data_IF_333334005202
#
_entry.id   IF_333334005202
#
_cell.length_a   1.000
_cell.length_b   1.000
_cell.length_c   1.000
_cell.angle_alpha   90.00
_cell.angle_beta   90.00
_cell.angle_gamma   90.00
#
_symmetry.space_group_name_H-M   'P 1'
#
loop_
_entity.id
_entity.type
_entity.pdbx_description
1 polymer ?
#
# COMPACT_ATOMS: atom_id res chain seq x y z
N UNK A 1 -4.80 10.06 26.48
CA UNK A 1 -3.91 9.83 26.97
C UNK A 1 -3.16 8.77 25.94
N UNK A 2 -1.37 8.93 25.98
CA UNK A 2 -0.61 8.92 25.73
C UNK A 2 0.42 7.46 26.47
N UNK A 3 0.65 6.72 26.24
CA UNK A 3 2.03 5.37 26.37
C UNK A 3 2.62 6.41 27.51
N UNK A 4 3.46 7.75 27.31
CA UNK A 4 4.13 8.34 28.30
C UNK A 4 3.02 8.91 29.20
N UNK A 5 1.90 9.47 29.26
CA UNK A 5 1.45 9.52 30.56
C UNK A 5 1.22 8.87 31.45
N UNK A 6 0.84 7.12 30.62
CA UNK A 6 0.29 5.94 31.51
C UNK A 6 1.89 4.98 32.33
N UNK A 7 2.96 5.53 31.63
CA UNK A 7 4.40 5.38 32.14
C UNK A 7 4.73 4.13 31.72
N UNK A 8 4.53 3.63 30.52
CA UNK A 8 4.14 2.36 29.75
C UNK A 8 5.46 2.59 29.02
N UNK A 9 6.35 1.51 29.45
CA UNK A 9 7.45 1.34 28.32
C UNK A 9 7.27 0.58 27.01
N UNK A 10 8.19 1.20 26.25
CA UNK A 10 8.41 0.36 25.21
C UNK A 10 9.47 -0.66 25.38
N UNK A 11 9.20 -1.64 25.75
CA UNK A 11 10.91 -2.62 25.48
C UNK A 11 11.02 -3.07 24.97
N UNK A 12 10.06 -3.18 23.22
CA UNK A 12 10.82 -3.75 22.54
C UNK A 12 10.94 -2.57 21.28
N UNK A 13 11.27 -1.32 21.84
CA UNK A 13 11.78 -0.61 21.01
C UNK A 13 10.85 -0.06 19.81
N UNK A 14 9.06 -0.66 19.87
CA UNK A 14 8.60 -0.53 18.61
C UNK A 14 8.21 0.86 17.78
N UNK A 15 8.14 0.86 16.59
CA UNK A 15 7.83 2.03 15.92
C UNK A 15 6.72 2.40 15.90
N UNK A 16 5.58 1.15 16.42
CA UNK A 16 4.18 1.66 16.62
C UNK A 16 3.95 1.08 18.11
N UNK A 17 3.45 1.61 18.76
CA UNK A 17 2.69 1.08 20.21
C UNK A 17 1.91 1.86 20.83
N UNK A 18 0.49 1.39 21.04
CA UNK A 18 -0.26 1.90 22.13
C UNK A 18 -1.41 1.17 22.92
N UNK A 19 -1.47 1.76 24.04
CA UNK A 19 -2.00 0.88 25.30
C UNK A 19 -3.44 0.75 24.71
N UNK A 20 -4.30 1.35 24.52
CA UNK A 20 -5.50 1.40 24.08
C UNK A 20 -5.46 -0.02 22.75
N UNK A 21 -4.58 -0.64 22.04
CA UNK A 21 -4.72 -1.39 21.71
C UNK A 21 -4.75 -2.89 22.24
N UNK A 22 -5.81 -4.18 21.91
CA UNK A 22 -5.68 -5.61 22.37
C UNK A 22 -3.94 -5.94 22.98
N UNK A 23 -3.33 -5.92 21.59
CA UNK A 23 -2.37 -6.05 21.80
C UNK A 23 -0.86 -5.09 21.77
N UNK A 24 -0.98 -4.46 22.32
CA UNK A 24 -0.08 -2.87 22.14
C UNK A 24 0.44 -2.55 21.34
N UNK A 25 0.10 -3.31 19.32
CA UNK A 25 0.13 -3.10 18.39
C UNK A 25 -0.60 -2.77 17.12
N UNK A 26 -0.60 -2.47 16.11
CA UNK A 26 -1.53 -2.14 15.42
C UNK A 26 -1.78 -3.91 14.64
N UNK A 27 -2.96 -4.51 14.55
CA UNK A 27 -3.68 -5.43 13.96
C UNK A 27 -3.83 -4.49 12.21
N UNK A 28 -3.52 -5.96 11.65
CA UNK A 28 -4.94 -5.60 10.36
C UNK A 28 -5.76 -4.63 10.33
N UNK A 29 -6.77 -5.66 11.53
CA UNK A 29 -8.23 -5.30 11.52
C UNK A 29 -8.06 -3.31 11.51
N UNK A 30 -7.62 -3.10 13.33
CA UNK A 30 -7.27 -2.01 13.80
C UNK A 30 -7.12 -0.89 12.10
N UNK A 31 -6.40 -1.79 11.47
CA UNK A 31 -5.25 -0.74 10.41
C UNK A 31 -6.43 -0.18 9.63
N UNK A 32 -7.03 -1.49 9.48
CA UNK A 32 -8.27 -1.17 8.45
C UNK A 32 -9.36 -0.32 8.50
N UNK A 33 -10.10 -0.36 10.17
CA UNK A 33 -10.52 0.66 10.92
C UNK A 33 -10.31 2.13 10.60
N UNK A 34 -9.27 1.90 10.82
CA UNK A 34 -8.69 3.62 10.62
C UNK A 34 -8.37 3.93 9.28
N UNK A 35 -8.17 2.76 8.79
CA UNK A 35 -8.13 3.54 7.29
C UNK A 35 -9.51 3.68 6.93
N UNK A 36 -10.64 3.44 6.70
CA UNK A 36 -11.92 3.37 6.27
C UNK A 36 -12.35 4.79 6.96
N UNK A 37 -12.31 4.73 8.54
CA UNK A 37 -12.44 6.05 9.08
C UNK A 37 -11.93 7.37 8.14
N UNK A 38 -10.78 7.32 7.74
CA UNK A 38 -10.08 7.85 6.87
C UNK A 38 -10.68 8.58 5.51
N UNK A 39 -10.67 7.33 4.78
CA UNK A 39 -11.71 7.26 3.73
C UNK A 39 -13.39 7.94 3.50
N UNK A 40 -13.76 7.89 4.56
CA UNK A 40 -14.77 8.48 5.32
C UNK A 40 -14.93 10.28 5.53
N UNK A 41 -13.90 10.43 6.18
CA UNK A 41 -14.01 11.57 6.44
C UNK A 41 -13.49 12.29 5.50
N UNK A 42 -12.80 11.99 4.62
CA UNK A 42 -12.20 12.44 2.75
C UNK A 42 -13.05 12.03 2.17
N UNK A 43 -14.01 11.41 2.23
CA UNK A 43 -14.71 11.46 0.99
C UNK A 43 -14.82 10.45 -0.13
N UNK A 44 -13.41 9.82 0.41
CA UNK A 44 -12.95 8.67 -1.07
C UNK A 44 -13.22 7.36 -1.12
N UNK A 45 -14.19 7.10 -2.32
CA UNK A 45 -14.78 5.77 -2.43
C UNK A 45 -13.95 4.93 -3.15
N UNK A 46 -14.01 4.13 -2.62
CA UNK A 46 -14.49 2.79 -2.44
C UNK A 46 -14.33 2.97 -0.53
N UNK A 47 -15.34 2.91 0.78
CA UNK A 47 -14.97 2.77 1.69
C UNK A 47 -14.27 1.81 2.52
N UNK A 48 -14.24 0.73 1.50
CA UNK A 48 -13.91 -0.57 1.82
C UNK A 48 -12.28 -1.24 1.39
N UNK A 49 -12.09 -0.05 1.22
CA UNK A 49 -10.55 -0.14 0.33
C UNK A 49 -9.52 -0.51 1.91
N UNK A 50 -8.82 -1.76 1.96
CA UNK A 50 -7.78 -2.26 2.81
C UNK A 50 -6.16 -1.75 2.45
N UNK A 51 -5.59 -2.21 3.80
CA UNK A 51 -4.23 -1.76 3.72
C UNK A 51 -3.70 -2.42 2.61
N UNK A 52 -4.17 -3.71 2.52
CA UNK A 52 -3.24 -4.53 1.10
C UNK A 52 -4.05 -3.69 -0.02
N UNK A 53 -5.48 -3.13 -0.27
CA UNK A 53 -5.56 -2.65 -1.46
C UNK A 53 -4.56 -1.18 -1.68
N UNK A 54 -4.20 -0.52 -0.27
CA UNK A 54 -3.19 0.59 -1.11
C UNK A 54 -1.83 -0.16 -0.80
N UNK A 55 -1.15 -0.73 -0.90
CA UNK A 55 -0.43 -1.16 -1.82
C UNK A 55 -0.35 -1.73 -3.21
N UNK A 56 -1.75 -2.42 -3.48
CA UNK A 56 -1.80 -2.31 -5.06
C UNK A 56 -2.10 -0.68 -5.70
N UNK A 57 -2.72 0.13 -4.82
CA UNK A 57 -2.51 1.63 -5.31
C UNK A 57 -1.38 1.96 -6.17
N UNK A 58 -0.94 2.31 -4.87
CA UNK A 58 0.95 2.47 -5.01
C UNK A 58 1.56 1.69 -6.15
N UNK A 59 1.26 0.43 -6.09
CA UNK A 59 2.08 -0.49 -7.11
C UNK A 59 1.65 0.12 -8.50
N UNK A 60 0.28 -0.14 -9.05
CA UNK A 60 -0.45 0.67 -9.82
C UNK A 60 0.34 2.08 -10.31
N UNK A 61 0.59 3.33 -9.33
CA UNK A 61 0.69 4.49 -9.36
C UNK A 61 2.15 4.39 -10.27
N UNK A 62 3.04 3.54 -9.45
CA UNK A 62 4.37 3.27 -9.62
C UNK A 62 4.46 3.04 -11.44
N UNK A 63 4.15 2.60 -11.48
CA UNK A 63 3.82 1.17 -13.07
C UNK A 63 3.16 2.96 -14.17
N UNK A 64 2.52 3.00 -13.87
CA UNK A 64 2.00 4.30 -14.15
C UNK A 64 2.78 5.60 -14.70
N UNK A 65 3.55 5.73 -13.28
CA UNK A 65 4.81 7.09 -13.26
C UNK A 65 6.32 6.39 -14.45
N UNK A 66 6.12 5.06 -14.95
CA UNK A 66 6.99 4.99 -16.07
C UNK A 66 7.93 3.93 -15.04
N UNK A 67 7.63 3.65 -14.23
CA UNK A 67 9.19 3.07 -13.30
C UNK A 67 9.17 1.63 -13.78
N UNK A 68 10.41 0.79 -13.44
CA UNK A 68 10.63 -0.08 -14.43
C UNK A 68 9.69 -0.76 -13.37
N UNK A 69 9.65 -2.50 -14.10
CA UNK A 69 9.16 -3.56 -13.04
C UNK A 69 9.31 -4.00 -11.85
N UNK A 70 10.91 -4.33 -12.34
CA UNK A 70 11.66 -4.99 -11.51
C UNK A 70 11.97 -3.81 -10.14
N UNK A 71 12.20 -2.42 -10.41
CA UNK A 71 12.46 -1.61 -9.18
C UNK A 71 11.03 -1.77 -8.92
N UNK A 72 9.79 -1.24 -9.17
CA UNK A 72 8.39 -1.47 -8.43
C UNK A 72 8.53 -2.90 -7.89
N UNK A 73 8.97 -4.10 -7.79
CA UNK A 73 9.19 -5.12 -7.43
C UNK A 73 9.55 -4.98 -6.07
N UNK A 74 10.73 -4.53 -6.58
CA UNK A 74 12.12 -4.26 -5.10
C UNK A 74 11.67 -3.69 -3.98
N UNK A 75 10.76 -2.53 -4.51
CA UNK A 75 10.07 -1.34 -3.45
C UNK A 75 8.92 -2.53 -2.61
N UNK A 76 8.04 -3.13 -3.56
CA UNK A 76 7.06 -3.99 -2.77
C UNK A 76 7.62 -5.15 -1.89
N UNK A 77 8.70 -5.31 -2.06
CA UNK A 77 9.84 -6.72 -1.62
C UNK A 77 8.76 -8.47 -2.74
N UNK A 78 8.29 -7.92 -3.45
CA UNK A 78 8.14 -9.39 -4.61
C UNK A 78 9.43 -9.67 -4.98
N UNK A 79 8.83 -10.90 -6.11
CA UNK A 79 9.85 -10.95 -6.79
C UNK A 79 9.31 -10.66 -8.13
N UNK A 80 10.02 -10.14 -9.54
CA UNK A 80 9.20 -9.74 -10.29
C UNK A 80 8.56 -10.43 -10.94
N UNK A 81 8.33 -12.02 -10.90
CA UNK A 81 7.77 -13.06 -11.16
C UNK A 81 6.50 -12.68 -10.48
N UNK A 82 6.23 -12.67 -9.33
CA UNK A 82 4.97 -12.59 -8.31
C UNK A 82 4.28 -10.93 -8.94
N UNK A 83 5.06 -9.89 -8.66
CA UNK A 83 5.05 -8.34 -9.48
C UNK A 83 3.94 -8.71 -10.51
N UNK A 84 4.47 -9.20 -11.72
CA UNK A 84 4.07 -9.45 -12.86
C UNK A 84 2.88 -10.06 -12.87
N UNK A 85 2.91 -11.33 -12.08
CA UNK A 85 1.59 -11.87 -12.18
C UNK A 85 -0.02 -10.75 -11.72
N UNK A 86 0.85 -10.39 -10.40
CA UNK A 86 -0.69 -9.38 -10.02
C UNK A 86 -0.63 -8.53 -10.48
N UNK A 87 0.17 -7.85 -11.45
CA UNK A 87 -0.07 -6.64 -12.33
C UNK A 87 -0.24 -6.95 -13.49
N UNK A 88 -0.24 -7.83 -14.26
CA UNK A 88 -0.35 -8.24 -15.80
C UNK A 88 -0.84 -7.11 -16.71
N UNK A 89 -2.42 -6.75 -16.11
CA UNK A 89 -3.07 -6.30 -16.71
C UNK A 89 -2.68 -4.39 -17.22
N UNK A 90 -2.14 -3.60 -15.95
CA UNK A 90 -1.75 -2.29 -16.43
C UNK A 90 0.24 -2.73 -16.93
N UNK A 91 0.46 -3.63 -17.00
CA UNK A 91 1.48 -4.27 -18.01
C UNK A 91 0.82 -4.40 -19.63
N UNK A 92 0.36 -5.21 -19.88
CA UNK A 92 -0.48 -5.24 -21.36
C UNK A 92 -0.82 -3.89 -21.78
N UNK A 93 -1.59 -2.89 -20.87
CA UNK A 93 -1.94 -1.57 -21.20
C UNK A 93 -0.96 -0.78 -21.92
N UNK A 94 0.25 -0.66 -20.80
CA UNK A 94 1.56 0.32 -21.35
C UNK A 94 2.26 -0.27 -22.12
N UNK A 95 1.73 -1.59 -22.63
CA UNK A 95 2.96 -2.38 -23.51
C UNK A 95 1.96 -1.54 -24.81
N UNK A 96 1.05 -2.13 -25.21
CA UNK A 96 -0.02 -1.97 -25.82
C UNK A 96 0.12 0.10 -26.55
N UNK A 97 0.28 0.67 -25.30
CA UNK A 97 0.40 2.47 -25.46
C UNK A 97 2.06 2.47 -26.09
N UNK A 98 2.84 1.54 -25.84
CA UNK A 98 4.44 1.44 -26.25
C UNK A 98 4.48 0.83 -27.66
N UNK A 99 3.49 0.31 -28.65
CA UNK A 99 3.66 -0.10 -29.71
C UNK A 99 2.52 0.61 -30.34
N UNK A 100 1.86 1.64 -29.76
CA UNK A 100 0.94 2.46 -30.78
C UNK A 100 1.84 3.83 -30.65
N UNK A 101 2.72 4.31 -29.76
CA UNK A 101 3.67 5.64 -29.88
C UNK A 101 4.70 5.10 -31.22
N UNK A 102 5.06 3.45 -31.41
CA UNK A 102 5.79 3.37 -32.73
C UNK A 102 5.13 3.48 -33.72
N UNK A 103 4.26 3.18 -34.19
CA UNK A 103 3.56 3.40 -35.35
C UNK A 103 2.92 4.36 -35.43
N UNK A 104 3.29 5.74 -34.49
CA UNK A 104 3.28 6.87 -34.66
C UNK A 104 4.40 8.34 -35.66
N UNK A 105 5.79 7.00 -35.50
CA UNK A 105 7.06 7.65 -36.13
C UNK A 105 7.05 7.12 -37.19
#
# INVERSE_FOLDING_TARGET
>A
MSNAELEIKNKYNLVFQHYGLSHDVPSTVSSNKALRKILEDTKIRPYNLSVYGLRHTRASYLIHSGIPVDICAKVLGHTVLQFEKTYRHLLSEKRDAGFEAIRKL
#
